data_IF_738118040061
#
_entry.id   IF_738118040061
#
_cell.length_a   1.000
_cell.length_b   1.000
_cell.length_c   1.000
_cell.angle_alpha   90.00
_cell.angle_beta   90.00
_cell.angle_gamma   90.00
#
_symmetry.space_group_name_H-M   'P 1'
#
loop_
_entity.id
_entity.type
_entity.pdbx_description
1 polymer ?
#
# COMPACT_ATOMS: atom_id res chain seq x y z
N UNK A 1 12.57 -7.54 19.72
CA UNK A 1 11.62 -8.05 20.65
C UNK A 1 9.97 -7.61 19.98
N UNK A 2 9.26 -8.28 19.56
CA UNK A 2 8.14 -8.42 18.90
C UNK A 2 6.75 -8.18 19.92
N UNK A 3 5.99 -7.01 20.11
CA UNK A 3 5.18 -6.33 20.92
C UNK A 3 3.65 -6.42 20.02
N UNK A 4 2.88 -6.46 20.90
CA UNK A 4 1.34 -6.44 20.63
C UNK A 4 1.18 -4.52 20.19
N UNK A 5 0.46 -4.57 19.33
CA UNK A 5 0.24 -3.50 19.13
C UNK A 5 -1.35 -3.11 18.78
N UNK A 6 -1.77 -1.66 18.91
CA UNK A 6 -3.12 -1.17 18.59
C UNK A 6 -2.97 0.00 18.57
N UNK A 7 -3.79 -0.15 17.31
CA UNK A 7 -4.23 1.26 16.77
C UNK A 7 -5.08 1.68 17.66
N UNK A 8 -4.23 3.34 18.41
CA UNK A 8 -5.43 4.21 19.31
C UNK A 8 -4.69 5.49 18.98
N UNK A 9 -5.79 6.36 17.96
CA UNK A 9 -5.45 7.58 17.20
C UNK A 9 -5.99 8.79 18.36
N UNK A 10 -5.23 9.46 18.97
CA UNK A 10 -6.04 10.55 19.89
C UNK A 10 -6.95 11.06 19.25
N UNK A 11 -8.18 11.35 20.23
CA UNK A 11 -8.97 12.69 19.66
C UNK A 11 -8.75 13.91 18.81
N UNK A 12 -8.02 14.48 19.48
CA UNK A 12 -7.43 15.36 19.17
C UNK A 12 -6.90 15.53 17.39
N UNK A 13 -6.03 14.56 17.66
CA UNK A 13 -5.92 14.35 15.72
C UNK A 13 -7.24 14.15 14.69
N UNK A 14 -8.45 13.71 15.30
CA UNK A 14 -9.74 13.56 14.78
C UNK A 14 -10.24 15.27 14.48
N UNK A 15 -9.85 16.22 15.67
CA UNK A 15 -10.69 17.25 15.50
C UNK A 15 -10.07 17.84 14.86
N UNK A 16 -8.94 18.13 14.83
CA UNK A 16 -7.99 18.57 13.63
C UNK A 16 -7.98 18.04 12.46
N UNK A 17 -8.57 17.07 12.05
CA UNK A 17 -8.68 16.86 10.85
C UNK A 17 -10.02 17.45 10.41
N UNK A 18 -11.04 17.51 11.03
CA UNK A 18 -12.87 17.84 10.94
C UNK A 18 -12.57 19.29 10.95
N UNK A 19 -11.44 19.98 11.41
CA UNK A 19 -11.67 21.39 11.58
C UNK A 19 -11.09 21.70 10.00
N UNK A 20 -9.92 21.48 9.99
CA UNK A 20 -9.33 21.62 8.50
C UNK A 20 -9.69 21.10 6.97
N UNK A 21 -10.83 20.04 7.03
CA UNK A 21 -11.84 19.93 5.86
C UNK A 21 -13.12 20.57 6.25
N UNK A 22 -13.42 21.04 7.19
CA UNK A 22 -14.40 22.41 7.59
C UNK A 22 -13.71 23.73 6.65
N UNK A 23 -12.77 23.73 6.97
CA UNK A 23 -11.62 24.88 5.90
C UNK A 23 -10.92 25.39 5.22
N UNK A 24 -11.28 24.12 4.26
CA UNK A 24 -10.60 23.80 3.00
C UNK A 24 -11.23 25.07 2.13
N UNK A 25 -9.87 25.17 1.30
CA UNK A 25 -10.15 26.71 0.49
C UNK A 25 -9.89 25.90 -0.81
N UNK A 26 -10.89 25.72 -1.01
CA UNK A 26 -11.24 24.78 -2.66
C UNK A 26 -11.10 25.46 -3.98
N UNK A 27 -10.28 24.94 -5.45
CA UNK A 27 -10.47 26.05 -6.65
C UNK A 27 -11.26 25.86 -7.40
N UNK A 28 -11.45 26.66 -8.54
CA UNK A 28 -12.14 26.18 -9.36
C UNK A 28 -11.88 25.34 -9.71
N UNK A 29 -12.88 24.31 -10.71
CA UNK A 29 -12.69 22.86 -11.47
C UNK A 29 -12.89 22.96 -12.70
N UNK A 30 -12.37 24.04 -13.69
CA UNK A 30 -13.07 24.07 -15.47
C UNK A 30 -12.74 23.20 -16.23
N UNK A 31 -13.80 22.56 -16.82
CA UNK A 31 -13.57 21.66 -17.82
C UNK A 31 -12.97 20.33 -17.06
N UNK A 32 -13.34 19.94 -16.00
CA UNK A 32 -12.51 18.59 -15.62
C UNK A 32 -13.84 17.49 -15.17
N UNK A 33 -14.87 17.47 -15.77
CA UNK A 33 -15.79 16.44 -15.62
C UNK A 33 -15.57 14.97 -15.83
N UNK A 34 -14.02 14.87 -16.13
CA UNK A 34 -13.89 13.37 -17.19
C UNK A 34 -12.64 13.09 -16.15
N UNK A 35 -12.28 14.36 -14.97
CA UNK A 35 -10.55 13.40 -14.54
C UNK A 35 -9.68 13.72 -15.62
N UNK A 36 -9.67 14.56 -16.84
CA UNK A 36 -8.91 14.75 -17.80
C UNK A 36 -7.42 15.77 -17.02
N UNK A 37 -7.94 16.40 -16.23
CA UNK A 37 -6.85 17.14 -15.39
C UNK A 37 -6.57 16.78 -13.64
N UNK A 38 -6.70 15.20 -13.50
CA UNK A 38 -7.03 14.79 -12.34
C UNK A 38 -8.60 14.78 -11.58
N UNK A 39 -8.16 14.89 -9.84
CA UNK A 39 -8.98 14.76 -9.18
C UNK A 39 -10.69 15.93 -9.15
N UNK A 40 -11.23 15.32 -9.52
CA UNK A 40 -12.98 16.19 -10.40
C UNK A 40 -13.21 17.18 -8.89
N UNK A 41 -13.28 18.27 -8.33
CA UNK A 41 -13.25 18.85 -7.37
C UNK A 41 -15.03 18.63 -6.68
N UNK A 42 -15.54 18.53 -7.71
CA UNK A 42 -17.30 18.19 -6.92
C UNK A 42 -17.01 16.80 -6.12
N UNK A 43 -16.40 15.84 -6.66
CA UNK A 43 -16.10 14.44 -5.83
C UNK A 43 -15.45 14.47 -4.78
N UNK A 44 -14.10 15.16 -4.99
CA UNK A 44 -13.46 15.38 -3.98
C UNK A 44 -14.04 16.30 -2.67
N UNK A 45 -15.13 16.94 -2.94
CA UNK A 45 -15.68 17.75 -2.05
C UNK A 45 -16.74 16.52 -1.21
N UNK A 46 -17.33 16.24 -1.99
CA UNK A 46 -18.29 14.97 -1.79
C UNK A 46 -18.03 14.04 -0.61
N UNK A 47 -16.65 13.72 -0.78
CA UNK A 47 -15.54 12.52 -0.24
C UNK A 47 -15.15 13.34 0.79
N UNK A 48 -15.03 14.40 0.94
CA UNK A 48 -14.61 15.39 1.82
C UNK A 48 -15.63 15.64 2.81
N UNK A 49 -16.31 15.61 2.63
CA UNK A 49 -17.86 16.27 3.19
C UNK A 49 -18.34 14.97 3.75
N UNK A 50 -18.41 13.70 3.24
CA UNK A 50 -18.67 12.35 4.03
C UNK A 50 -17.36 11.93 5.04
N UNK A 51 -16.55 12.12 4.95
CA UNK A 51 -15.00 12.29 5.61
C UNK A 51 -15.73 12.80 6.85
N UNK A 52 -16.08 14.01 6.79
CA UNK A 52 -16.08 15.08 7.85
C UNK A 52 -17.52 14.56 8.74
N UNK A 53 -18.37 14.56 7.92
CA UNK A 53 -19.90 14.18 8.55
C UNK A 53 -20.54 12.47 8.77
N UNK A 54 -19.97 11.66 7.86
CA UNK A 54 -20.55 10.31 8.13
C UNK A 54 -19.44 9.37 7.91
N UNK A 55 -18.22 9.27 7.79
CA UNK A 55 -17.45 8.77 7.80
C UNK A 55 -17.12 8.63 9.36
N UNK A 56 -16.93 7.07 10.27
CA UNK A 56 -17.24 6.80 11.95
C UNK A 56 -15.53 6.46 11.26
N UNK A 57 -14.36 7.17 12.19
CA UNK A 57 -12.86 6.49 12.21
C UNK A 57 -12.66 5.44 12.97
N UNK A 58 -13.61 5.83 14.22
CA UNK A 58 -13.91 4.80 15.31
C UNK A 58 -13.84 3.20 15.11
N UNK A 59 -15.15 3.28 14.59
CA UNK A 59 -15.79 2.06 13.81
C UNK A 59 -14.46 1.53 12.74
N UNK A 60 -13.89 2.07 11.64
CA UNK A 60 -12.81 1.45 11.16
C UNK A 60 -11.84 1.23 11.95
N UNK A 61 -11.31 1.70 12.93
CA UNK A 61 -9.70 1.64 14.00
C UNK A 61 -10.07 0.53 14.42
N UNK A 62 -11.61 0.23 15.17
CA UNK A 62 -12.19 -1.25 15.36
C UNK A 62 -12.21 -1.95 15.25
N UNK A 63 -12.34 -2.23 13.41
CA UNK A 63 -12.10 -3.62 12.78
C UNK A 63 -10.84 -3.47 12.16
N UNK A 64 -9.99 -2.25 12.04
CA UNK A 64 -8.52 -2.84 12.11
C UNK A 64 -7.90 -3.44 13.07
N UNK A 65 -8.29 -3.24 14.76
CA UNK A 65 -7.69 -3.78 15.77
C UNK A 65 -8.90 -5.01 16.05
N UNK A 66 -9.54 -5.43 14.98
CA UNK A 66 -9.98 -6.92 15.29
C UNK A 66 -8.87 -7.63 15.09
N UNK A 67 -8.32 -7.50 13.73
CA UNK A 67 -6.43 -8.27 13.67
C UNK A 67 -5.69 -8.28 14.76
N UNK A 68 -4.92 -9.61 14.96
CA UNK A 68 -3.84 -8.99 15.69
C UNK A 68 -2.91 -8.48 14.88
N UNK A 69 -2.54 -7.60 15.63
CA UNK A 69 -0.98 -6.40 15.20
C UNK A 69 -0.05 -6.24 16.28
N UNK A 70 1.40 -6.37 15.64
CA UNK A 70 2.30 -6.20 16.38
C UNK A 70 3.15 -5.21 15.86
N UNK A 71 4.24 -5.34 16.77
CA UNK A 71 5.77 -4.09 16.12
C UNK A 71 6.69 -4.40 16.75
N UNK A 72 7.75 -4.37 16.28
CA UNK A 72 9.21 -4.16 16.55
C UNK A 72 10.32 -3.43 15.68
N UNK A 73 11.12 -3.40 16.19
CA UNK A 73 12.16 -2.97 15.28
C UNK A 73 13.39 -3.76 15.07
N UNK A 74 13.49 -3.69 13.37
CA UNK A 74 14.54 -4.59 12.60
C UNK A 74 15.57 -3.04 12.62
N UNK A 75 17.12 -3.50 12.57
CA UNK A 75 18.29 -2.24 12.15
C UNK A 75 18.10 -0.93 12.46
N UNK A 76 17.12 -0.79 13.77
CA UNK A 76 16.76 0.55 14.11
C UNK A 76 15.35 1.59 12.91
N UNK A 77 14.65 0.13 11.95
CA UNK A 77 13.57 0.64 11.46
C UNK A 77 12.23 -0.24 12.17
N UNK A 78 11.38 1.02 12.85
CA UNK A 78 10.03 0.61 13.40
C UNK A 78 9.15 -0.21 12.02
N UNK A 79 8.81 -1.58 12.50
CA UNK A 79 7.93 -2.39 11.43
C UNK A 79 6.68 -2.63 12.77
N UNK A 80 5.59 -1.86 11.94
CA UNK A 80 4.47 -2.58 12.33
C UNK A 80 4.15 -3.67 11.34
N UNK A 81 2.97 -4.63 11.83
CA UNK A 81 2.35 -5.93 10.74
C UNK A 81 0.95 -6.29 11.58
N UNK A 82 0.36 -6.86 10.64
CA UNK A 82 -1.12 -7.65 11.08
C UNK A 82 -0.23 -9.18 10.91
N UNK A 83 -0.58 -10.47 11.78
CA UNK A 83 0.21 -11.51 11.94
C UNK A 83 -1.02 -12.65 12.50
N UNK A 84 -1.30 -13.33 11.63
CA UNK A 84 -2.55 -13.75 11.48
C UNK A 84 -2.48 -15.84 11.68
N UNK A 85 -2.37 -16.44 12.38
CA UNK A 85 -1.99 -17.74 12.62
C UNK A 85 -3.14 -18.74 11.84
N UNK A 86 -2.81 -19.50 10.68
CA UNK A 86 -3.52 -20.37 9.88
C UNK A 86 -4.10 -21.12 10.91
N UNK A 87 -5.78 -21.99 10.38
CA UNK A 87 -6.56 -22.93 10.42
C UNK A 87 -6.43 -23.75 9.71
N UNK A 88 -5.65 -24.79 9.88
CA UNK A 88 -5.43 -25.57 8.95
C UNK A 88 -6.06 -27.05 8.93
N UNK A 89 -6.18 -28.16 8.54
CA UNK A 89 -6.52 -29.35 8.56
C UNK A 89 -6.23 -29.98 9.83
N UNK A 90 -6.68 -30.38 11.03
CA UNK A 90 -6.24 -31.03 12.42
C UNK A 90 -5.22 -32.15 11.75
N UNK A 91 -3.90 -32.19 12.69
CA UNK A 91 -3.16 -33.05 12.39
C UNK A 91 -1.80 -32.75 10.66
N UNK A 92 -2.66 -32.37 10.11
CA UNK A 92 -1.93 -32.22 8.74
C UNK A 92 -0.56 -31.01 8.87
N UNK A 93 0.30 -30.78 8.11
CA UNK A 93 1.61 -29.85 8.31
C UNK A 93 0.73 -28.25 8.83
N UNK A 94 1.74 -27.57 9.41
CA UNK A 94 1.49 -26.55 9.68
C UNK A 94 1.11 -25.74 8.23
N UNK A 95 0.12 -24.70 8.22
CA UNK A 95 0.02 -23.47 7.27
C UNK A 95 1.09 -22.68 6.71
N UNK A 96 1.10 -22.81 6.00
CA UNK A 96 2.31 -22.09 5.08
C UNK A 96 2.63 -20.43 5.28
N UNK A 97 3.50 -20.33 6.01
CA UNK A 97 3.66 -19.26 5.95
C UNK A 97 3.77 -18.04 4.54
N UNK A 98 3.03 -17.23 4.90
CA UNK A 98 3.12 -16.11 3.48
C UNK A 98 2.99 -14.49 4.12
N UNK A 99 3.93 -13.49 3.67
CA UNK A 99 4.26 -12.28 3.76
C UNK A 99 3.77 -11.53 2.16
N UNK A 100 2.38 -10.75 2.96
CA UNK A 100 1.68 -10.07 1.87
C UNK A 100 2.25 -8.48 2.18
N UNK A 101 2.90 -7.73 0.64
CA UNK A 101 3.42 -6.85 0.37
C UNK A 101 2.63 -5.86 0.07
N UNK A 102 1.90 -4.75 0.36
CA UNK A 102 1.70 -4.06 -0.41
C UNK A 102 2.41 -2.73 -0.60
N UNK A 103 2.04 -1.50 -1.93
CA UNK A 103 2.94 -0.69 -2.31
C UNK A 103 2.11 0.80 -2.08
N UNK A 104 2.29 1.36 -3.08
CA UNK A 104 2.00 3.06 -2.73
C UNK A 104 0.29 2.87 -3.81
N UNK A 105 -0.23 3.80 -3.26
CA UNK A 105 -0.77 4.51 -2.31
C UNK A 105 -1.33 3.89 -1.06
N UNK A 106 -1.21 2.35 -1.25
CA UNK A 106 -2.17 0.86 -0.67
C UNK A 106 -0.87 1.09 0.66
N UNK A 107 -2.17 -0.12 2.10
CA UNK A 107 -1.83 -0.02 3.14
C UNK A 107 -1.63 -1.33 3.56
N UNK A 108 -1.25 -1.61 4.31
CA UNK A 108 -1.46 -3.02 5.22
C UNK A 108 -3.13 -3.30 5.14
N UNK A 109 -3.61 -2.75 5.04
CA UNK A 109 -5.02 -2.47 5.05
C UNK A 109 -5.73 -2.82 3.91
N UNK A 110 -5.21 -2.52 2.74
CA UNK A 110 -5.73 -3.57 1.29
C UNK A 110 -5.84 -4.93 1.37
N UNK A 111 -5.15 -5.40 2.44
CA UNK A 111 -5.20 -6.80 2.66
C UNK A 111 -6.47 -7.16 3.26
N UNK A 112 -7.22 -6.52 4.35
CA UNK A 112 -8.36 -6.75 5.05
C UNK A 112 -8.95 -8.14 4.22
N UNK A 113 -9.63 -7.89 3.13
CA UNK A 113 -10.97 -9.16 2.62
C UNK A 113 -10.24 -10.34 2.06
N UNK A 114 -8.73 -10.49 2.56
CA UNK A 114 -8.27 -11.62 1.89
C UNK A 114 -7.22 -12.84 3.32
N UNK A 115 -7.20 -11.54 4.25
CA UNK A 115 -7.10 -12.27 5.75
C UNK A 115 -7.51 -13.47 6.33
N UNK A 116 -8.75 -13.66 6.32
CA UNK A 116 -10.04 -14.08 6.49
C UNK A 116 -9.85 -15.33 5.58
N UNK A 117 -9.94 -15.26 4.13
CA UNK A 117 -10.13 -16.47 4.04
C UNK A 117 -8.81 -16.90 3.50
N UNK A 118 -7.59 -16.56 3.12
CA UNK A 118 -6.14 -17.00 3.58
C UNK A 118 -5.94 -17.70 4.91
N UNK A 119 -6.39 -17.39 5.45
CA UNK A 119 -6.04 -17.67 7.33
C UNK A 119 -6.75 -18.95 7.91
N UNK A 120 -8.56 -18.85 7.67
CA UNK A 120 -9.02 -19.54 7.93
C UNK A 120 -10.25 -20.02 6.53
N UNK A 121 -9.78 -20.74 5.28
CA UNK A 121 -10.48 -20.69 4.19
C UNK A 121 -11.85 -21.63 4.49
N UNK A 122 -11.97 -22.54 5.04
CA UNK A 122 -12.75 -23.60 6.15
C UNK A 122 -14.15 -22.36 6.26
N UNK A 123 -13.99 -21.18 7.07
CA UNK A 123 -15.14 -20.29 7.17
C UNK A 123 -15.56 -19.67 5.87
N UNK A 124 -14.81 -19.70 4.98
CA UNK A 124 -15.20 -18.88 3.56
C UNK A 124 -15.56 -19.98 2.68
N UNK A 125 -15.73 -21.42 3.02
CA UNK A 125 -16.31 -22.47 1.82
C UNK A 125 -15.24 -22.74 0.99
N UNK A 126 -13.59 -23.11 1.18
CA UNK A 126 -12.41 -23.24 1.41
C UNK A 126 -12.03 -24.15 1.69
N UNK A 127 -10.98 -24.91 1.15
CA UNK A 127 -10.26 -25.86 1.51
C UNK A 127 -9.24 -25.68 3.03
N UNK A 128 -9.56 -26.26 4.29
CA UNK A 128 -8.49 -26.41 5.42
C UNK A 128 -7.34 -26.45 4.80
N UNK A 129 -6.62 -27.32 3.76
CA UNK A 129 -5.73 -27.33 3.50
C UNK A 129 -4.98 -26.63 2.51
N UNK A 130 -5.86 -25.63 2.62
CA UNK A 130 -5.21 -24.00 1.57
C UNK A 130 -4.75 -23.00 2.16
N UNK A 131 -4.84 -23.34 3.54
CA UNK A 131 -4.71 -22.35 4.99
C UNK A 131 -3.16 -21.91 5.16
N UNK A 132 -3.29 -20.50 4.87
CA UNK A 132 -1.61 -19.75 5.23
C UNK A 132 -1.77 -19.26 6.75
N UNK A 133 -0.44 -19.02 7.20
CA UNK A 133 0.05 -18.21 8.18
C UNK A 133 -0.17 -17.03 7.58
N UNK A 134 -1.07 -16.27 8.04
CA UNK A 134 -0.31 -14.66 7.20
C UNK A 134 -0.46 -13.87 7.83
N UNK A 135 0.82 -12.83 7.48
CA UNK A 135 1.61 -11.69 7.65
C UNK A 135 1.62 -10.97 6.78
N UNK A 136 0.91 -9.69 7.26
CA UNK A 136 1.51 -8.46 6.64
C UNK A 136 2.05 -7.13 7.45
N UNK A 137 2.89 -6.71 6.42
CA UNK A 137 3.91 -5.76 7.20
C UNK A 137 3.51 -4.14 6.87
N UNK A 138 3.34 -3.34 7.04
CA UNK A 138 3.42 -2.44 6.59
C UNK A 138 5.13 -1.31 6.58
N UNK A 139 5.43 -1.50 4.87
CA UNK A 139 6.30 -0.90 4.50
C UNK A 139 7.07 0.16 5.65
N UNK A 140 8.12 -0.03 5.77
CA UNK A 140 9.23 1.30 5.86
C UNK A 140 8.68 2.30 5.78
N UNK A 141 8.43 3.38 6.46
CA UNK A 141 7.98 4.51 6.23
C UNK A 141 6.35 4.76 5.97
N UNK A 142 5.21 3.45 6.13
CA UNK A 142 4.17 3.75 6.11
C UNK A 142 3.48 3.42 6.81
N UNK A 143 1.92 4.48 6.83
CA UNK A 143 1.27 3.91 7.86
C UNK A 143 1.49 3.82 9.62
N UNK A 144 1.29 2.57 9.96
CA UNK A 144 2.37 2.27 11.75
C UNK A 144 3.64 1.89 11.90
N UNK A 145 4.56 1.71 10.24
CA UNK A 145 6.09 1.81 10.49
C UNK A 145 6.48 3.06 10.34
N UNK A 146 6.22 4.07 11.29
CA UNK A 146 6.93 5.42 11.34
C UNK A 146 7.19 5.59 12.80
N UNK A 147 7.74 6.46 13.47
CA UNK A 147 8.44 7.30 12.18
C UNK A 147 9.76 6.98 11.93
N UNK A 148 9.99 7.00 10.79
CA UNK A 148 11.11 6.70 9.45
C UNK A 148 12.36 7.86 10.43
N UNK A 149 13.52 7.28 10.82
CA UNK A 149 14.46 8.44 11.37
C UNK A 149 15.89 8.36 10.46
N UNK A 150 16.28 6.80 9.70
CA UNK A 150 17.00 6.42 8.86
C UNK A 150 16.25 6.49 6.96
N UNK A 151 17.74 7.17 6.44
CA UNK A 151 17.72 6.58 4.74
C UNK A 151 18.18 5.57 4.15
N UNK A 152 17.88 5.37 3.25
CA UNK A 152 18.18 4.28 2.01
C UNK A 152 17.17 2.88 2.48
N UNK A 153 16.24 3.10 2.60
CA UNK A 153 15.17 1.75 2.74
C UNK A 153 13.82 2.08 1.38
N UNK A 154 14.37 0.86 0.45
CA UNK A 154 13.95 1.19 -0.90
C UNK A 154 13.11 -0.40 -0.91
N UNK A 155 13.03 -1.24 -1.87
CA UNK A 155 12.61 -2.45 -2.28
C UNK A 155 13.52 -3.62 -2.08
N UNK A 156 14.69 -3.12 -2.04
CA UNK A 156 15.83 -4.35 -1.95
C UNK A 156 16.29 -4.52 -0.25
N UNK A 157 16.24 -3.23 0.22
CA UNK A 157 16.48 -3.41 1.98
C UNK A 157 15.46 -3.29 2.69
N UNK A 158 13.98 -3.35 2.26
CA UNK A 158 13.02 -3.80 2.67
C UNK A 158 12.90 -5.67 2.55
N UNK A 159 13.61 -6.39 1.83
CA UNK A 159 13.21 -7.75 1.53
C UNK A 159 14.33 -8.32 2.92
N UNK A 160 14.83 -7.90 3.01
CA UNK A 160 16.52 -7.71 4.20
C UNK A 160 15.64 -7.87 5.63
N UNK A 161 14.58 -6.89 5.67
CA UNK A 161 14.11 -6.79 7.14
C UNK A 161 12.65 -7.84 7.37
N UNK A 162 12.32 -8.19 5.86
CA UNK A 162 11.13 -9.32 6.02
C UNK A 162 11.97 -10.21 5.94
N UNK A 163 13.21 -11.15 5.81
CA UNK A 163 13.72 -12.04 6.39
C UNK A 163 13.60 -12.40 8.17
N UNK A 164 14.34 -11.00 7.80
CA UNK A 164 14.34 -11.21 9.41
C UNK A 164 13.08 -10.93 10.21
N UNK A 165 12.48 -10.24 9.72
CA UNK A 165 10.77 -10.24 10.51
C UNK A 165 10.44 -11.92 10.64
N UNK A 166 10.36 -12.50 9.55
CA UNK A 166 9.74 -14.04 9.49
C UNK A 166 10.58 -14.74 10.32
N UNK A 167 12.19 -14.34 10.25
CA UNK A 167 12.93 -15.18 11.24
C UNK A 167 12.34 -15.01 12.49
N UNK A 168 12.12 -14.02 13.11
CA UNK A 168 11.96 -13.49 14.36
C UNK A 168 10.12 -14.21 14.84
N UNK A 169 9.64 -14.45 13.69
CA UNK A 169 8.09 -15.31 13.77
C UNK A 169 8.55 -16.61 13.68
N UNK A 170 9.55 -17.28 13.80
CA UNK A 170 9.79 -18.25 13.64
C UNK A 170 9.72 -19.21 12.70
N UNK A 171 9.65 -18.24 11.54
CA UNK A 171 9.75 -18.98 9.62
C UNK A 171 10.58 -18.83 9.01
N UNK A 172 11.17 -20.39 9.24
CA UNK A 172 12.63 -20.47 8.40
C UNK A 172 12.66 -20.11 7.17
N UNK A 173 11.20 -21.06 6.27
CA UNK A 173 11.13 -20.45 4.97
C UNK A 173 9.33 -19.98 4.93
N UNK A 174 9.45 -19.28 3.44
CA UNK A 174 8.05 -18.44 3.60
C UNK A 174 7.75 -18.44 1.84
N UNK A 175 6.65 -18.40 1.88
CA UNK A 175 6.07 -17.44 0.45
C UNK A 175 5.61 -16.43 0.13
N UNK A 176 6.06 -15.21 -0.57
CA UNK A 176 5.49 -13.94 -0.68
C UNK A 176 5.26 -13.48 -1.92
N UNK A 177 4.33 -12.37 -1.37
CA UNK A 177 3.27 -12.02 -2.51
C UNK A 177 2.86 -10.65 -2.17
N UNK A 178 3.04 -10.06 -3.44
CA UNK A 178 2.45 -8.20 -3.62
C UNK A 178 2.13 -7.83 -4.75
N UNK A 179 1.95 -6.77 -4.98
CA UNK A 179 2.15 -5.73 -6.04
C UNK A 179 2.68 -4.27 -6.10
N UNK A 180 2.83 -3.83 -7.46
CA UNK A 180 3.77 -2.01 -7.23
C UNK A 180 4.76 -2.54 -6.22
N UNK A 181 5.56 -1.96 -5.16
CA UNK A 181 6.47 -1.84 -4.20
C UNK A 181 6.41 -3.63 -3.91
N UNK A 182 5.03 -4.15 -3.34
CA UNK A 182 5.33 -5.60 -3.23
C UNK A 182 6.45 -6.24 -3.94
N UNK A 183 5.37 -5.79 -5.65
CA UNK A 183 5.95 -7.22 -6.11
C UNK A 183 7.49 -6.68 -6.23
N UNK A 184 8.47 -5.98 -6.27
CA UNK A 184 9.66 -5.50 -6.36
C UNK A 184 10.44 -6.17 -5.02
N UNK A 185 9.54 -5.94 -4.00
CA UNK A 185 10.14 -6.47 -2.48
C UNK A 185 9.93 -8.15 -2.95
N UNK A 186 9.16 -8.66 -3.39
CA UNK A 186 8.51 -10.09 -3.24
C UNK A 186 9.47 -10.95 -4.61
N UNK A 187 9.93 -10.49 -5.57
CA UNK A 187 11.33 -10.80 -6.30
C UNK A 187 12.20 -10.49 -6.23
N UNK A 188 12.66 -9.43 -5.10
CA UNK A 188 13.84 -9.20 -4.36
C UNK A 188 14.22 -10.73 -3.25
N UNK A 189 13.26 -10.75 -2.60
CA UNK A 189 13.16 -12.03 -1.94
C UNK A 189 13.20 -13.26 -2.40
N UNK A 190 12.55 -13.33 -3.45
CA UNK A 190 13.10 -14.28 -4.39
C UNK A 190 14.81 -14.70 -5.51
N UNK A 191 15.07 -13.55 -5.32
CA UNK A 191 16.38 -13.46 -6.16
C UNK A 191 17.39 -13.66 -5.09
N UNK A 192 17.26 -12.13 -3.91
CA UNK A 192 18.50 -12.79 -2.75
C UNK A 192 18.47 -13.61 -1.76
N UNK A 193 16.94 -13.88 -1.49
CA UNK A 193 17.15 -14.97 -0.37
C UNK A 193 16.44 -16.34 -0.70
N UNK A 194 16.71 -16.96 -1.67
CA UNK A 194 15.94 -18.38 -2.74
C UNK A 194 15.64 -19.07 -1.16
N UNK A 195 16.71 -19.48 -0.68
CA UNK A 195 17.04 -20.63 0.15
C UNK A 195 15.70 -20.31 1.48
N UNK A 196 15.16 -19.23 2.05
CA UNK A 196 14.23 -18.53 2.85
C UNK A 196 12.79 -18.52 2.12
N UNK A 197 12.88 -18.70 0.62
CA UNK A 197 11.65 -18.12 -0.26
C UNK A 197 11.15 -19.99 -0.39
N UNK A 198 9.55 -19.99 -0.38
CA UNK A 198 8.90 -21.00 -0.66
C UNK A 198 8.15 -21.21 -2.01
N UNK A 199 8.02 -19.58 -2.22
CA UNK A 199 7.65 -19.05 -3.89
C UNK A 199 7.02 -17.88 -4.01
N UNK A 200 7.06 -17.29 -5.24
CA UNK A 200 7.13 -15.77 -5.38
C UNK A 200 5.77 -15.65 -5.86
N UNK A 201 4.52 -14.88 -5.37
CA UNK A 201 3.40 -14.35 -5.98
C UNK A 201 3.34 -13.09 -6.04
N UNK A 202 3.44 -12.47 -7.44
CA UNK A 202 3.93 -11.42 -8.21
C UNK A 202 2.47 -10.94 -8.94
N UNK A 203 1.50 -9.77 -8.67
CA UNK A 203 1.10 -9.18 -9.53
C UNK A 203 1.68 -7.79 -9.99
N UNK A 204 1.25 -7.15 -11.49
CA UNK A 204 2.24 -6.06 -11.50
C UNK A 204 3.54 -6.22 -11.93
N UNK A 205 4.50 -7.09 -12.10
CA UNK A 205 5.86 -7.86 -12.53
C UNK A 205 6.15 -6.56 -13.40
N UNK A 206 7.54 -6.39 -12.79
CA UNK A 206 8.87 -5.12 -13.52
C UNK A 206 10.27 -5.81 -12.82
N UNK A 207 11.18 -5.36 -14.24
CA UNK A 207 12.77 -5.82 -13.73
C UNK A 207 13.27 -5.45 -12.20
N UNK A 208 13.85 -6.08 -11.67
CA UNK A 208 14.66 -4.96 -10.41
C UNK A 208 15.64 -4.09 -10.74
N UNK A 209 15.78 -3.97 -11.83
CA UNK A 209 16.68 -2.73 -11.79
C UNK A 209 15.32 -1.30 -13.27
N UNK A 210 14.07 -1.74 -13.08
CA UNK A 210 13.41 -0.72 -13.28
C UNK A 210 12.90 1.12 -12.72
N UNK A 211 13.87 0.97 -11.75
CA UNK A 211 14.37 2.02 -10.99
C UNK A 211 15.40 3.10 -11.70
N UNK A 212 16.20 2.76 -12.39
CA UNK A 212 17.58 2.81 -12.69
C UNK A 212 17.81 2.80 -14.41
N UNK A 213 16.85 1.63 -14.87
CA UNK A 213 16.37 1.34 -16.81
C UNK A 213 15.58 1.92 -17.06
N UNK A 214 14.31 2.24 -16.38
CA UNK A 214 12.86 2.46 -16.94
C UNK A 214 13.06 3.36 -18.67
N UNK A 215 12.65 2.35 -19.33
CA UNK A 215 12.81 2.23 -20.67
C UNK A 215 11.42 2.48 -21.45
N UNK A 216 10.75 3.19 -22.27
CA UNK A 216 10.21 3.17 -22.89
C UNK A 216 9.45 1.64 -23.62
N UNK A 217 7.99 1.31 -23.52
CA UNK A 217 7.50 -0.37 -23.82
C UNK A 217 7.88 0.14 -24.73
N UNK A 218 9.26 -1.19 -25.82
CA UNK A 218 9.67 -1.66 -26.97
C UNK A 218 8.58 -3.02 -27.55
N UNK A 219 8.11 -2.02 -28.62
CA UNK A 219 7.22 -3.49 -29.68
C UNK A 219 8.00 -4.40 -29.48
N UNK A 220 9.30 -4.96 -29.83
CA UNK A 220 9.83 -6.35 -29.74
C UNK A 220 9.30 -6.55 -28.57
N UNK A 221 8.83 -6.41 -27.39
CA UNK A 221 8.98 -6.98 -26.10
C UNK A 221 7.22 -7.55 -25.76
N UNK A 222 6.44 -6.95 -27.08
CA UNK A 222 4.91 -7.60 -26.84
C UNK A 222 4.63 -8.56 -28.40
N UNK A 223 3.91 -9.73 -28.24
CA UNK A 223 3.85 -10.57 -29.22
C UNK A 223 2.46 -9.79 -30.22
N UNK A 224 2.22 -10.24 -31.45
CA UNK A 224 1.33 -9.44 -32.19
C UNK A 224 -0.10 -9.15 -31.99
N UNK A 225 -0.93 -10.24 -30.78
CA UNK A 225 -2.08 -10.13 -30.23
C UNK A 225 -2.22 -8.98 -29.21
N UNK A 226 -1.10 -8.58 -28.59
CA UNK A 226 -0.81 -7.75 -27.44
C UNK A 226 -0.58 -6.26 -27.29
N UNK A 227 -0.79 -5.91 -28.92
CA UNK A 227 -0.69 -4.76 -29.66
C UNK A 227 -1.70 -3.36 -28.27
N UNK A 228 -2.82 -3.83 -28.04
CA UNK A 228 -3.22 -2.87 -26.90
C UNK A 228 -2.74 -2.45 -25.85
N UNK A 229 -1.67 -3.98 -24.96
CA UNK A 229 -1.23 -3.62 -24.07
C UNK A 229 0.12 -2.75 -24.25
N UNK A 230 0.50 -2.88 -25.29
CA UNK A 230 1.55 -2.21 -25.84
C UNK A 230 1.11 -0.70 -25.60
N UNK A 231 -0.15 -0.59 -26.60
CA UNK A 231 -0.66 0.93 -26.66
C UNK A 231 -1.18 1.70 -25.24
N UNK A 232 -1.59 0.47 -24.42
CA UNK A 232 -1.67 0.81 -22.55
C UNK A 232 -0.73 1.46 -21.71
N UNK A 233 0.34 0.43 -22.07
CA UNK A 233 1.11 1.01 -21.94
C UNK A 233 2.07 2.00 -21.90
N UNK A 234 2.13 2.42 -23.19
CA UNK A 234 2.70 3.72 -23.75
C UNK A 234 1.70 4.74 -23.09
N UNK A 235 0.31 5.04 -23.45
CA UNK A 235 -0.65 5.40 -22.44
C UNK A 235 -0.53 6.14 -21.10
N UNK A 236 0.34 4.69 -19.96
CA UNK A 236 0.40 5.28 -18.28
C UNK A 236 1.39 5.55 -18.91
N UNK A 237 2.52 5.32 -19.39
CA UNK A 237 3.87 5.94 -19.07
C UNK A 237 3.55 7.72 -19.49
N UNK A 238 3.02 8.25 -20.87
CA UNK A 238 3.03 9.62 -21.40
C UNK A 238 2.16 10.46 -20.18
N UNK A 239 1.05 9.35 -19.85
CA UNK A 239 -0.21 10.49 -18.72
C UNK A 239 -0.52 10.18 -17.48
N UNK A 240 0.23 8.92 -16.57
CA UNK A 240 0.09 8.70 -15.31
C UNK A 240 1.22 8.78 -14.34
N UNK A 241 2.65 9.00 -15.14
CA UNK A 241 3.55 8.96 -14.04
C UNK A 241 4.01 10.07 -13.81
N UNK A 242 3.32 11.12 -13.28
CA UNK A 242 3.53 13.01 -12.58
C UNK A 242 3.82 12.74 -11.14
N UNK A 243 3.01 11.88 -10.66
CA UNK A 243 2.95 11.57 -9.44
C UNK A 243 4.37 10.75 -8.96
N UNK A 244 4.82 9.97 -9.72
CA UNK A 244 6.22 9.13 -10.29
C UNK A 244 7.17 9.87 -9.97
N UNK A 245 7.23 10.80 -10.76
CA UNK A 245 8.29 11.92 -11.36
C UNK A 245 8.58 12.54 -10.51
N UNK A 246 8.04 13.04 -9.04
CA UNK A 246 7.94 14.09 -8.26
C UNK A 246 8.13 13.44 -6.99
N UNK A 247 7.90 12.12 -6.78
CA UNK A 247 8.33 11.33 -5.40
C UNK A 247 9.60 11.05 -5.63
N UNK A 248 10.05 10.21 -6.97
CA UNK A 248 11.21 9.98 -7.29
C UNK A 248 12.42 11.00 -7.05
N UNK A 249 12.28 12.51 -7.48
CA UNK A 249 12.93 13.72 -7.45
C UNK A 249 12.93 14.56 -6.20
N UNK A 250 12.26 15.19 -5.65
CA UNK A 250 11.28 15.87 -4.45
C UNK A 250 10.52 16.05 -3.93
N UNK A 251 10.17 14.88 -2.98
CA UNK A 251 9.41 13.93 -2.63
C UNK A 251 9.17 14.91 -1.35
N UNK A 252 9.78 15.58 -0.35
CA UNK A 252 9.60 17.03 0.57
C UNK A 252 9.03 17.95 0.14
N UNK A 253 8.76 18.29 -1.27
CA UNK A 253 8.32 19.38 -1.80
C UNK A 253 7.02 19.24 -1.60
N UNK A 254 6.13 18.12 -1.96
CA UNK A 254 4.50 18.40 -2.07
C UNK A 254 4.32 17.62 -0.78
N UNK A 255 4.90 17.18 -0.15
CA UNK A 255 5.16 16.81 1.61
C UNK A 255 4.23 17.92 2.57
N UNK A 256 4.64 18.97 2.43
CA UNK A 256 4.05 20.28 3.29
C UNK A 256 2.94 20.66 3.39
N UNK A 257 2.46 21.08 1.64
CA UNK A 257 1.18 20.82 1.65
C UNK A 257 -0.07 19.52 1.60
N UNK A 258 0.44 17.88 0.81
CA UNK A 258 -0.18 16.94 1.44
C UNK A 258 -0.13 16.56 2.87
N UNK A 259 0.76 16.62 3.67
CA UNK A 259 0.60 16.75 5.63
C UNK A 259 -0.26 17.95 6.24
N UNK A 260 -0.39 19.32 5.67
CA UNK A 260 -1.26 20.20 5.68
C UNK A 260 -2.82 19.85 5.84
N UNK A 261 -2.75 19.76 4.34
CA UNK A 261 -4.03 19.65 3.47
C UNK A 261 -4.97 18.26 3.46
N UNK A 262 -5.93 17.79 4.37
CA UNK A 262 -6.49 16.84 4.65
C UNK A 262 -7.70 16.36 3.08
N UNK A 263 -7.69 17.62 2.67
CA UNK A 263 -8.54 17.04 0.98
C UNK A 263 -7.30 17.18 -0.04
N UNK A 264 -6.37 17.97 0.29
CA UNK A 264 -5.30 17.97 -0.70
C UNK A 264 -4.42 16.23 -0.67
N UNK A 265 -4.37 15.59 -0.02
CA UNK A 265 -4.21 14.16 0.20
C UNK A 265 -5.28 13.37 -0.03
N UNK A 266 -6.28 13.33 0.29
CA UNK A 266 -7.86 13.16 -0.60
C UNK A 266 -7.49 12.56 -1.95
N UNK A 267 -7.23 14.11 -2.77
CA UNK A 267 -7.25 13.69 -3.94
C UNK A 267 -5.67 13.53 -4.59
N UNK A 268 -5.25 13.99 -3.99
CA UNK A 268 -3.93 13.05 -4.41
C UNK A 268 -3.89 11.60 -4.30
N UNK A 269 -4.46 10.76 -3.13
CA UNK A 269 -4.56 9.10 -3.06
C UNK A 269 -5.90 8.65 -3.89
N UNK A 270 -6.80 9.14 -3.85
CA UNK A 270 -8.45 8.83 -4.31
C UNK A 270 -8.12 9.05 -6.17
N UNK A 271 -7.53 10.00 -6.55
CA UNK A 271 -7.47 10.09 -8.34
C UNK A 271 -6.37 8.44 -8.77
N UNK A 272 -5.74 7.83 -7.82
CA UNK A 272 -4.76 6.74 -8.08
C UNK A 272 -5.79 5.25 -8.47
N UNK A 273 -6.80 5.53 -7.21
CA UNK A 273 -7.61 4.35 -6.62
C UNK A 273 -9.03 4.53 -7.97
N UNK A 274 -9.23 5.32 -8.10
CA UNK A 274 -9.92 5.54 -9.91
C UNK A 274 -9.35 5.16 -10.97
N UNK A 275 -8.26 5.90 -11.15
CA UNK A 275 -7.33 5.11 -12.49
C UNK A 275 -6.91 3.77 -12.48
N UNK A 276 -6.45 3.63 -11.32
CA UNK A 276 -5.46 2.18 -11.50
C UNK A 276 -6.46 1.13 -10.98
N UNK A 277 -7.82 1.03 -10.56
CA UNK A 277 -8.45 -0.21 -10.24
C UNK A 277 -9.64 0.03 -11.59
N UNK A 278 -10.01 -1.41 -11.80
CA UNK A 278 -11.13 -1.67 -12.60
C UNK A 278 -12.29 -1.16 -12.40
N UNK A 279 -12.66 0.09 -12.27
CA UNK A 279 -13.22 1.07 -11.80
C UNK A 279 -14.14 1.46 -13.33
N UNK A 280 -14.11 1.59 -14.38
CA UNK A 280 -14.27 2.06 -15.71
C UNK A 280 -14.34 3.51 -15.93
N UNK A 281 -13.55 4.04 -14.85
CA UNK A 281 -14.02 5.36 -14.49
C UNK A 281 -15.25 6.13 -13.21
N UNK A 282 -15.77 5.24 -12.66
CA UNK A 282 -16.72 5.11 -11.60
C UNK A 282 -16.02 4.26 -10.13
N UNK A 283 -15.74 5.37 -9.48
CA UNK A 283 -14.56 4.83 -8.48
C UNK A 283 -15.56 3.86 -7.32
N UNK A 284 -16.87 4.43 -7.58
CA UNK A 284 -17.76 3.73 -6.00
C UNK A 284 -18.01 2.13 -6.62
N UNK A 285 -18.16 2.06 -7.76
CA UNK A 285 -18.28 0.46 -8.53
C UNK A 285 -17.36 -0.49 -7.77
N UNK A 286 -16.16 -0.24 -7.46
CA UNK A 286 -15.50 -1.05 -6.76
C UNK A 286 -15.05 -0.75 -5.11
N UNK A 287 -15.56 0.39 -5.11
CA UNK A 287 -14.67 0.87 -3.58
C UNK A 287 -16.05 1.99 -2.73
N UNK A 288 -16.49 1.60 -1.57
CA UNK A 288 -17.54 2.55 -0.79
C UNK A 288 -16.75 3.92 -0.28
N UNK A 289 -16.89 5.04 -0.30
CA UNK A 289 -16.59 5.83 0.15
C UNK A 289 -15.22 5.66 1.08
N UNK A 290 -16.30 4.89 2.51
CA UNK A 290 -15.56 4.58 3.54
C UNK A 290 -13.97 3.79 3.36
N UNK A 291 -14.30 2.65 2.79
CA UNK A 291 -12.63 2.03 2.14
C UNK A 291 -11.87 3.22 0.98
N UNK A 292 -12.23 4.37 0.34
CA UNK A 292 -11.22 5.20 -0.07
C UNK A 292 -10.87 6.01 1.18
N UNK A 293 -11.64 6.35 1.95
CA UNK A 293 -11.17 7.13 2.89
C UNK A 293 -10.35 6.36 3.79
N UNK A 294 -10.56 5.22 4.18
CA UNK A 294 -9.45 4.38 5.26
C UNK A 294 -8.04 4.34 4.45
N UNK A 295 -8.03 4.44 3.61
CA UNK A 295 -6.22 4.68 2.63
C UNK A 295 -6.14 5.87 3.21
N UNK A 296 -6.90 7.01 3.17
CA UNK A 296 -6.41 8.60 3.13
C UNK A 296 -6.08 8.98 4.61
N UNK A 297 -7.23 8.30 5.80
CA UNK A 297 -7.19 8.45 6.86
C UNK A 297 -5.87 7.95 7.73
N UNK A 298 -5.33 6.62 6.64
CA UNK A 298 -4.07 5.68 7.66
C UNK A 298 -3.12 6.60 7.27
N UNK A 299 -2.58 7.85 6.11
CA UNK A 299 -1.43 8.43 5.63
C UNK A 299 -1.83 9.88 6.67
N UNK A 300 -3.35 10.02 7.02
CA UNK A 300 -2.83 10.89 7.82
C UNK A 300 -2.56 11.11 9.49
N UNK A 301 -3.27 9.98 9.78
CA UNK A 301 -3.22 10.47 11.31
C UNK A 301 -1.62 9.24 11.72
N UNK A 302 -0.81 8.56 10.65
CA UNK A 302 0.05 8.71 10.64
C UNK A 302 1.33 9.28 10.60
N UNK A 303 0.81 11.01 9.31
CA UNK A 303 1.98 11.35 8.81
C UNK A 303 2.67 10.91 7.56
N UNK A 304 2.03 9.65 7.23
CA UNK A 304 3.16 8.73 5.87
C UNK A 304 3.43 9.20 5.00
N UNK A 305 2.61 9.85 4.24
CA UNK A 305 2.80 10.52 3.15
C UNK A 305 4.90 10.90 3.10
N UNK A 306 5.26 11.59 3.30
CA UNK A 306 6.32 12.66 3.46
C UNK A 306 7.34 10.89 3.48
N UNK A 307 7.56 10.46 4.27
CA UNK A 307 8.27 9.04 4.02
C UNK A 307 7.87 8.18 3.25
N UNK A 308 6.77 7.58 2.83
CA UNK A 308 6.32 6.65 1.39
C UNK A 308 6.74 7.65 0.07
N UNK A 309 6.54 8.78 -0.31
CA UNK A 309 7.25 9.82 -1.14
C UNK A 309 8.65 9.10 -1.14
N UNK A 310 9.63 9.51 -0.40
CA UNK A 310 10.88 8.91 0.24
C UNK A 310 11.58 8.26 -0.57
N UNK A 311 10.22 6.69 -0.40
CA UNK A 311 10.34 5.33 -0.68
C UNK A 311 11.40 5.15 -2.66
N UNK A 312 9.84 5.91 -3.26
CA UNK A 312 10.64 6.27 -4.70
C UNK A 312 12.04 7.12 -4.74
N UNK A 313 12.42 8.14 -3.83
CA UNK A 313 13.65 8.82 -3.82
C UNK A 313 14.45 7.73 -3.84
N UNK A 314 14.00 7.02 -3.08
CA UNK A 314 15.39 6.41 -2.10
C UNK A 314 15.50 4.96 -3.40
N UNK A 315 14.81 4.35 -3.69
CA UNK A 315 14.66 3.20 -4.87
C UNK A 315 15.72 3.70 -6.47
N UNK A 316 15.52 5.52 -6.41
CA UNK A 316 15.74 5.70 -7.68
C UNK A 316 17.76 6.04 -7.19
N UNK A 317 18.19 6.45 -6.55
CA UNK A 317 19.16 6.89 -5.68
C UNK A 317 20.06 6.43 -4.92
N UNK A 318 19.45 4.79 -4.78
CA UNK A 318 20.54 3.88 -4.13
C UNK A 318 19.62 2.63 -5.07
N UNK A 319 20.30 2.54 -6.43
CA UNK A 319 19.70 1.18 -7.11
C UNK A 319 20.44 -0.32 -6.31
N UNK A 320 19.37 -1.31 -6.80
CA UNK A 320 19.74 -2.55 -6.96
C UNK A 320 20.98 -2.87 -7.38
#
# INVERSE_FOLDING_TARGET
MIEPFRIDVPQAVLDDLHDRLARTRWTADFANDQWAYGAQAAYIRELAEHWREGYDWRAREAAMNAFPQFRTTIDGVPVHFVHVKGKGTPGAPNPIPLILNHGWPWTFWDFHKVIGPLSDPAAYGGDPADAFDVVVPSLPGYGFSTPLTKTGHNFWTTADLWVELMARLGYDRFATQGGDWGAFISAQLGHKHADKVIGVHIHTPAPLDFMTAMRPPDPADFEPGEAELLQKSARMMAEEIGYFMLQKSKPQTPAVGLNDSPAGLLAWIVEKRRSWADTQGDVESRFTKDELIDTVMLYWVTESYHTSARYYYEAAHNPW
#
